data_IF_989141081797
#
_entry.id   IF_989141081797
#
_cell.length_a   1.000
_cell.length_b   1.000
_cell.length_c   1.000
_cell.angle_alpha   90.00
_cell.angle_beta   90.00
_cell.angle_gamma   90.00
#
_symmetry.space_group_name_H-M   'P 1'
#
loop_
_entity.id
_entity.type
_entity.pdbx_description
1 polymer ?
#
# COMPACT_ATOMS: atom_id res chain seq x y z
N UNK A 1 -4.22 -9.99 15.35
CA UNK A 1 -3.01 -10.25 15.15
C UNK A 1 -2.70 -10.85 14.07
N UNK A 2 -3.45 -11.92 13.49
CA UNK A 2 -3.29 -12.74 12.41
C UNK A 2 -4.15 -12.25 11.52
N UNK A 3 -4.98 -11.63 11.60
CA UNK A 3 -5.87 -11.09 10.07
C UNK A 3 -4.87 -10.25 9.62
N UNK A 4 -4.07 -9.08 10.59
CA UNK A 4 -3.29 -7.96 9.97
C UNK A 4 -2.27 -8.66 9.21
N UNK A 5 -1.67 -9.82 9.92
CA UNK A 5 -0.30 -10.40 9.05
C UNK A 5 -0.87 -10.77 7.96
N UNK A 6 -1.98 -11.59 7.55
CA UNK A 6 -2.69 -11.72 6.93
C UNK A 6 -2.91 -10.61 5.63
N UNK A 7 -2.97 -9.33 6.23
CA UNK A 7 -3.43 -8.42 5.37
C UNK A 7 -2.41 -8.10 5.07
N UNK A 8 -1.18 -7.80 5.98
CA UNK A 8 0.46 -7.27 5.48
C UNK A 8 0.57 -7.88 3.67
N UNK A 9 0.20 -9.56 3.76
CA UNK A 9 1.33 -9.84 3.07
C UNK A 9 1.41 -11.64 3.44
N UNK A 10 1.63 -11.69 4.89
CA UNK A 10 2.09 -13.04 5.18
C UNK A 10 1.03 -14.33 4.70
N UNK A 11 2.19 -15.06 4.01
CA UNK A 11 1.44 -16.52 3.68
C UNK A 11 1.35 -17.06 5.04
N UNK A 12 0.33 -17.76 4.83
CA UNK A 12 -0.36 -18.70 6.04
C UNK A 12 0.87 -20.11 7.05
N UNK A 13 2.14 -20.01 5.83
CA UNK A 13 2.82 -21.23 6.08
C UNK A 13 3.79 -20.28 7.07
N UNK A 14 3.86 -18.68 6.98
CA UNK A 14 4.71 -17.83 7.40
C UNK A 14 4.11 -17.34 9.25
N UNK A 15 2.50 -17.52 9.04
CA UNK A 15 2.12 -17.01 10.46
C UNK A 15 1.98 -18.52 11.45
N UNK A 16 2.36 -19.47 10.65
CA UNK A 16 2.48 -20.66 11.46
C UNK A 16 3.91 -20.61 12.35
N UNK A 17 4.65 -20.55 11.26
CA UNK A 17 6.29 -20.26 11.92
C UNK A 17 6.17 -19.31 12.54
N UNK A 18 5.77 -18.16 12.49
CA UNK A 18 5.32 -17.23 13.79
C UNK A 18 4.57 -17.88 14.96
N UNK A 19 4.11 -18.70 15.04
CA UNK A 19 2.84 -19.09 15.97
C UNK A 19 3.92 -19.89 17.12
N UNK A 20 4.90 -21.17 15.95
CA UNK A 20 6.00 -21.91 16.69
C UNK A 20 7.22 -21.28 17.69
N UNK A 21 7.52 -20.17 16.66
CA UNK A 21 8.42 -19.09 17.53
C UNK A 21 7.58 -18.73 18.83
N UNK A 22 6.53 -18.22 18.61
CA UNK A 22 5.86 -17.76 19.73
C UNK A 22 5.66 -19.10 21.47
N UNK A 23 5.22 -20.10 20.87
CA UNK A 23 5.72 -21.51 21.89
C UNK A 23 6.88 -21.45 22.39
N UNK A 24 7.98 -21.36 21.56
CA UNK A 24 9.58 -21.34 21.65
C UNK A 24 9.79 -20.16 22.73
N UNK A 25 9.23 -19.06 23.51
CA UNK A 25 9.49 -18.10 24.24
C UNK A 25 10.85 -17.23 23.76
N UNK A 26 11.25 -16.43 24.92
CA UNK A 26 12.38 -15.30 24.32
C UNK A 26 13.47 -15.99 23.23
N UNK A 27 13.89 -17.29 23.40
CA UNK A 27 14.90 -17.71 22.53
C UNK A 27 14.73 -17.02 21.09
N UNK A 28 13.18 -16.57 20.43
CA UNK A 28 12.67 -16.60 19.27
C UNK A 28 12.99 -14.53 18.83
N UNK A 29 12.70 -14.01 20.06
CA UNK A 29 12.28 -12.53 19.72
C UNK A 29 13.02 -11.94 18.72
N UNK A 30 14.29 -11.90 18.57
CA UNK A 30 15.07 -11.57 17.29
C UNK A 30 14.20 -11.81 16.25
N UNK A 31 14.10 -13.55 15.70
CA UNK A 31 13.21 -13.60 14.70
C UNK A 31 11.87 -12.81 14.69
N UNK A 32 11.12 -13.14 15.67
CA UNK A 32 10.05 -12.31 15.73
C UNK A 32 10.13 -10.62 15.48
N UNK A 33 11.42 -10.26 15.95
CA UNK A 33 11.24 -8.29 15.71
C UNK A 33 11.28 -8.72 14.18
N UNK A 34 12.59 -8.86 13.70
CA UNK A 34 12.81 -9.25 12.04
C UNK A 34 11.70 -9.68 11.23
N UNK A 35 11.11 -10.51 11.34
CA UNK A 35 9.50 -11.10 10.71
C UNK A 35 8.97 -9.32 10.85
N UNK A 36 8.41 -8.39 11.93
CA UNK A 36 7.92 -7.32 11.92
C UNK A 36 8.82 -6.52 11.26
N UNK A 37 9.43 -5.99 11.38
CA UNK A 37 10.73 -5.41 10.36
C UNK A 37 10.53 -5.42 8.86
N UNK A 38 10.95 -6.57 8.36
CA UNK A 38 10.47 -6.99 7.24
C UNK A 38 9.13 -6.47 6.88
N UNK A 39 8.00 -6.91 7.43
CA UNK A 39 6.70 -6.80 7.06
C UNK A 39 6.25 -5.38 7.28
N UNK A 40 7.03 -4.49 8.16
CA UNK A 40 6.61 -3.18 8.43
C UNK A 40 7.10 -2.22 6.70
N UNK A 41 8.23 -2.90 6.01
CA UNK A 41 8.95 -2.24 5.14
C UNK A 41 8.08 -2.13 3.84
N UNK A 42 7.49 -3.69 4.03
CA UNK A 42 6.71 -4.30 2.64
C UNK A 42 5.52 -3.74 2.79
N UNK A 43 4.56 -3.25 4.06
CA UNK A 43 3.72 -2.37 3.81
C UNK A 43 3.16 -1.03 3.28
N UNK A 44 4.79 -0.14 4.24
CA UNK A 44 5.17 1.06 3.71
C UNK A 44 5.59 1.54 2.06
N UNK A 45 5.89 0.12 1.63
CA UNK A 45 6.40 0.40 0.03
C UNK A 45 4.97 0.08 -0.92
N UNK A 46 3.75 -0.31 0.37
CA UNK A 46 2.56 -0.44 -0.55
C UNK A 46 1.67 0.85 -0.44
N UNK A 47 1.95 1.19 0.57
CA UNK A 47 1.43 2.73 0.86
C UNK A 47 2.06 3.62 -0.30
N UNK A 48 3.29 3.96 -0.50
CA UNK A 48 3.68 4.56 -1.26
C UNK A 48 3.45 4.82 -2.97
N UNK A 49 3.24 3.39 -2.93
CA UNK A 49 2.38 2.65 -4.49
C UNK A 49 1.01 3.11 -4.22
N UNK A 50 0.29 2.86 -3.30
CA UNK A 50 -0.80 3.39 -3.68
C UNK A 50 -1.41 5.06 -3.20
N UNK A 51 -0.28 5.69 -2.61
CA UNK A 51 -0.24 7.34 -2.84
C UNK A 51 -0.03 7.95 -4.28
N UNK A 52 0.49 6.77 -5.12
CA UNK A 52 1.16 7.75 -6.15
C UNK A 52 -0.31 7.19 -7.07
N UNK A 53 -1.07 6.25 -6.91
CA UNK A 53 -2.44 5.47 -7.98
C UNK A 53 -3.32 6.89 -7.17
N UNK A 54 -3.64 7.20 -5.94
CA UNK A 54 -4.59 8.16 -5.22
C UNK A 54 -3.98 9.77 -6.30
N UNK A 55 -2.73 9.53 -5.84
CA UNK A 55 -2.82 11.38 -6.64
C UNK A 55 -3.26 11.64 -8.12
N UNK A 56 -2.89 10.24 -9.10
CA UNK A 56 -3.45 10.34 -10.39
C UNK A 56 -5.15 10.35 -9.94
N UNK A 57 -5.80 9.52 -9.56
CA UNK A 57 -7.20 9.64 -9.04
C UNK A 57 -7.63 10.76 -8.90
N UNK A 58 -7.06 11.56 -8.06
CA UNK A 58 -7.96 12.80 -7.48
C UNK A 58 -7.68 13.74 -8.16
N UNK A 59 -6.37 13.58 -9.40
CA UNK A 59 -5.89 14.92 -10.77
C UNK A 59 -7.00 14.54 -11.66
N UNK A 60 -7.29 13.12 -11.83
CA UNK A 60 -8.49 12.88 -12.84
C UNK A 60 -10.00 13.37 -11.82
N UNK A 61 -10.41 13.14 -11.04
CA UNK A 61 -11.47 13.93 -10.12
C UNK A 61 -11.78 15.28 -10.21
N UNK A 62 -10.68 16.42 -9.72
CA UNK A 62 -10.39 17.18 -10.35
C UNK A 62 -10.27 17.56 -12.22
N UNK A 63 -9.66 16.94 -12.85
CA UNK A 63 -10.15 17.22 -14.15
C UNK A 63 -11.74 16.77 -14.64
N UNK A 64 -12.14 15.90 -14.07
CA UNK A 64 -13.64 15.99 -14.59
C UNK A 64 -14.73 16.88 -14.06
N UNK A 65 -14.43 17.28 -13.25
CA UNK A 65 -15.02 18.42 -12.15
C UNK A 65 -14.69 19.48 -12.94
N UNK A 66 -13.94 19.68 -13.47
CA UNK A 66 -13.73 21.33 -14.34
C UNK A 66 -14.16 21.16 -15.37
N UNK A 67 -14.52 19.44 -16.60
CA UNK A 67 -14.86 19.28 -17.83
C UNK A 67 -16.30 19.57 -17.55
N UNK A 68 -16.88 19.04 -16.40
CA UNK A 68 -18.43 19.42 -16.18
C UNK A 68 -19.00 20.58 -16.11
N UNK A 69 -18.07 21.92 -15.23
CA UNK A 69 -18.42 22.93 -14.76
C UNK A 69 -17.94 24.04 -16.43
N UNK A 70 -17.08 23.33 -17.20
CA UNK A 70 -17.18 23.85 -18.32
C UNK A 70 -17.64 23.39 -19.41
N UNK A 71 -18.40 22.35 -19.78
CA UNK A 71 -19.04 21.66 -20.48
C UNK A 71 -18.47 21.07 -21.67
N UNK A 72 -17.05 20.65 -21.41
CA UNK A 72 -16.34 20.63 -22.56
C UNK A 72 -14.86 20.26 -21.88
N UNK A 73 -13.80 19.53 -22.90
CA UNK A 73 -12.34 19.16 -22.03
C UNK A 73 -11.67 20.24 -22.70
N UNK A 74 -11.68 21.10 -23.70
CA UNK A 74 -10.78 22.13 -24.56
C UNK A 74 -9.63 22.50 -23.79
N UNK A 75 -10.06 23.50 -22.78
CA UNK A 75 -9.09 23.95 -21.85
C UNK A 75 -8.03 22.64 -20.88
N UNK A 76 -9.02 21.91 -21.00
CA UNK A 76 -7.79 20.91 -19.46
C UNK A 76 -6.80 20.11 -20.66
N UNK A 77 -7.34 19.81 -21.81
CA UNK A 77 -6.44 19.52 -22.74
C UNK A 77 -4.64 19.55 -22.74
N UNK A 78 -4.40 20.55 -22.47
CA UNK A 78 -2.92 21.20 -21.83
C UNK A 78 -2.60 20.37 -20.78
N UNK A 79 -3.31 19.17 -19.80
CA UNK A 79 -3.14 19.33 -18.45
C UNK A 79 -2.90 17.39 -18.44
N UNK A 80 -3.07 17.01 -19.88
CA UNK A 80 -2.97 15.39 -20.57
C UNK A 80 -1.44 14.10 -19.72
N UNK A 81 -0.84 15.29 -19.69
CA UNK A 81 0.21 14.48 -19.01
C UNK A 81 0.50 13.71 -17.76
N UNK A 82 0.04 13.12 -17.96
CA UNK A 82 0.19 11.33 -16.67
C UNK A 82 1.68 11.51 -15.98
N UNK A 83 2.62 11.61 -14.91
CA UNK A 83 3.10 10.92 -14.74
C UNK A 83 3.64 9.50 -15.23
N UNK A 84 4.69 8.92 -16.38
CA UNK A 84 4.98 7.92 -16.20
C UNK A 84 5.68 7.14 -15.36
N UNK A 85 5.14 6.17 -14.89
CA UNK A 85 6.12 5.45 -13.66
C UNK A 85 7.18 4.91 -14.35
#
# INVERSE_FOLDING_TARGET
>A
MIECLKKSGLKIKEIKLFMEWCAQGSSTYEKRLELFLHQRKVVEEKIEKLEKVLDMIQFKCWYYEQALADGNEDRLKTYTETPQD
#
